data_IF_675089975819
#
_entry.id   IF_675089975819
#
_cell.length_a   1.000
_cell.length_b   1.000
_cell.length_c   1.000
_cell.angle_alpha   90.00
_cell.angle_beta   90.00
_cell.angle_gamma   90.00
#
_symmetry.space_group_name_H-M   'P 1'
#
loop_
_entity.id
_entity.type
_entity.pdbx_description
1 polymer ?
#
# COMPACT_ATOMS: atom_id res chain seq x y z
N UNK A 1 4.97 16.41 16.44
CA UNK A 1 3.49 16.34 15.40
C UNK A 1 3.05 17.68 14.72
N UNK A 2 1.84 17.16 13.29
CA UNK A 2 2.44 18.32 12.15
C UNK A 2 1.55 19.68 12.89
N UNK A 3 0.71 19.87 13.75
CA UNK A 3 -0.17 20.42 14.16
C UNK A 3 0.66 21.93 15.14
N UNK A 4 2.08 21.13 15.90
CA UNK A 4 2.97 21.90 16.66
C UNK A 4 4.03 22.71 15.69
N UNK A 5 3.87 22.51 14.05
CA UNK A 5 4.92 22.74 13.08
C UNK A 5 4.29 24.08 11.93
N UNK A 6 2.98 23.64 12.12
CA UNK A 6 2.13 24.47 11.57
C UNK A 6 1.27 25.64 12.09
N UNK A 7 1.11 25.62 13.25
CA UNK A 7 0.82 26.80 14.66
C UNK A 7 -0.56 27.24 14.50
N UNK A 8 -1.25 26.39 13.47
CA UNK A 8 -2.50 26.81 13.49
C UNK A 8 -3.53 25.25 13.48
N UNK A 9 -4.98 25.62 14.35
CA UNK A 9 -5.73 24.58 14.02
C UNK A 9 -6.12 23.42 12.99
N UNK A 10 -5.47 22.51 12.60
CA UNK A 10 -6.10 21.41 11.87
C UNK A 10 -7.23 21.12 11.96
N UNK A 11 -8.34 21.30 10.64
CA UNK A 11 -9.48 20.83 10.69
C UNK A 11 -9.84 19.33 10.87
N UNK A 12 -11.15 19.11 11.47
CA UNK A 12 -11.12 18.17 12.01
C UNK A 12 -11.37 17.29 11.43
N UNK A 13 -11.96 17.28 9.68
CA UNK A 13 -11.43 15.98 8.91
C UNK A 13 -10.44 16.30 7.90
N UNK A 14 -8.44 16.71 8.65
CA UNK A 14 -7.60 16.61 8.25
C UNK A 14 -7.24 15.35 8.02
N UNK A 15 -6.74 14.90 6.87
CA UNK A 15 -6.59 13.38 6.31
C UNK A 15 -7.43 12.65 6.25
N UNK A 16 -8.33 12.85 6.47
CA UNK A 16 -9.82 12.13 5.86
C UNK A 16 -9.60 12.13 4.35
N UNK A 17 -10.10 10.75 3.90
CA UNK A 17 -9.78 10.18 2.20
C UNK A 17 -10.89 11.32 1.65
N UNK A 18 -11.73 11.99 2.06
CA UNK A 18 -12.88 13.30 1.43
C UNK A 18 -11.91 14.35 1.53
N UNK A 19 -11.10 14.83 3.02
CA UNK A 19 -10.02 16.23 2.32
C UNK A 19 -9.42 15.83 1.95
N UNK A 20 -8.53 14.89 1.01
CA UNK A 20 -7.46 14.54 0.62
C UNK A 20 -7.94 14.10 -1.00
N UNK A 21 -8.93 13.87 -1.11
CA UNK A 21 -9.85 14.03 -2.40
C UNK A 21 -9.90 15.52 -2.84
N UNK A 22 -10.50 16.59 -2.32
CA UNK A 22 -10.78 18.08 -2.44
C UNK A 22 -9.86 18.29 -2.82
N UNK A 23 -8.49 18.13 -1.92
CA UNK A 23 -7.10 18.83 -2.17
C UNK A 23 -6.11 18.10 -3.62
N UNK A 24 -6.74 17.60 -4.03
CA UNK A 24 -6.43 16.43 -5.22
C UNK A 24 -5.37 15.09 -5.08
N UNK A 25 -4.72 15.22 -3.79
CA UNK A 25 -3.98 14.45 -3.17
C UNK A 25 -4.55 13.00 -3.87
N UNK A 26 -5.98 12.56 -3.27
CA UNK A 26 -6.37 11.42 -3.90
C UNK A 26 -7.22 11.35 -5.56
N UNK A 27 -6.85 10.47 -6.11
CA UNK A 27 -7.75 10.49 -7.09
C UNK A 27 -9.47 9.66 -6.63
N UNK A 28 -9.62 8.82 -6.10
CA UNK A 28 -11.17 8.54 -5.90
C UNK A 28 -11.05 7.85 -4.28
N UNK A 29 -11.99 7.84 -4.05
CA UNK A 29 -12.97 7.15 -3.13
C UNK A 29 -13.37 5.44 -3.37
N UNK A 30 -12.94 4.24 -3.35
CA UNK A 30 -13.56 3.41 -3.68
C UNK A 30 -14.58 2.66 -2.48
N UNK A 31 -15.25 2.33 -2.67
CA UNK A 31 -15.89 1.14 -1.37
C UNK A 31 -15.35 -0.42 -1.23
N UNK A 32 -14.83 -0.70 0.10
CA UNK A 32 -14.12 -2.31 0.17
C UNK A 32 -14.95 -3.22 -1.47
N UNK A 33 -16.16 -3.32 -1.30
CA UNK A 33 -16.29 -4.41 -2.05
C UNK A 33 -16.15 -4.07 -3.38
N UNK A 34 -15.40 -3.22 -4.14
CA UNK A 34 -15.61 -2.53 -4.94
C UNK A 34 -14.39 -2.25 -5.79
N UNK A 35 -13.27 -2.51 -4.73
CA UNK A 35 -11.72 -2.14 -4.74
C UNK A 35 -10.92 -3.14 -5.51
N UNK A 36 -11.64 -4.73 -5.70
CA UNK A 36 -11.21 -5.75 -6.56
C UNK A 36 -11.11 -5.18 -8.25
N UNK A 37 -12.96 -4.76 -8.10
CA UNK A 37 -12.98 -4.32 -9.69
C UNK A 37 -12.23 -3.22 -10.24
N UNK A 38 -12.30 -2.35 -9.53
CA UNK A 38 -11.03 -0.88 -9.89
C UNK A 38 -9.56 -1.26 -9.95
N UNK A 39 -8.83 -2.09 -8.86
CA UNK A 39 -7.72 -2.69 -9.55
C UNK A 39 -7.14 -3.14 -10.30
N UNK A 40 -8.32 -4.05 -11.08
CA UNK A 40 -8.14 -4.55 -12.25
C UNK A 40 -8.11 -4.09 -13.72
N UNK A 41 -9.89 -3.05 -13.12
CA UNK A 41 -9.21 -1.67 -14.34
C UNK A 41 -8.11 -1.02 -14.27
N UNK A 42 -7.31 -0.18 -13.40
CA UNK A 42 -6.41 0.47 -13.69
C UNK A 42 -5.45 -0.13 -13.58
N UNK A 43 -4.84 -1.68 -13.57
CA UNK A 43 -3.69 -2.19 -13.52
C UNK A 43 -3.89 -2.93 -15.34
N UNK A 44 -5.27 -3.16 -16.15
CA UNK A 44 -5.35 -3.27 -17.54
C UNK A 44 -4.82 -2.10 -18.00
N UNK A 45 -5.81 -0.88 -17.78
CA UNK A 45 -4.81 0.34 -18.48
C UNK A 45 -3.97 0.44 -18.53
N UNK A 46 -3.01 0.89 -17.56
CA UNK A 46 -1.39 0.78 -17.60
C UNK A 46 -1.02 -0.31 -17.82
N UNK A 47 -1.24 -1.78 -18.19
CA UNK A 47 -0.18 -2.77 -19.00
C UNK A 47 0.18 -2.20 -20.05
N UNK A 48 1.37 -2.67 -20.29
CA UNK A 48 2.38 -2.10 -21.08
C UNK A 48 2.31 -2.91 -22.23
N UNK A 49 1.95 -2.59 -23.59
CA UNK A 49 1.51 -3.11 -24.80
C UNK A 49 2.90 -3.79 -24.98
N UNK A 50 3.43 -5.16 -24.79
CA UNK A 50 4.80 -5.12 -25.23
C UNK A 50 4.67 -5.10 -26.93
N UNK A 51 4.97 -3.90 -27.56
CA UNK A 51 4.95 -4.22 -28.81
C UNK A 51 5.75 -5.13 -29.80
N UNK A 52 5.23 -6.03 -30.12
CA UNK A 52 6.47 -7.26 -30.96
C UNK A 52 6.95 -6.53 -31.85
N UNK A 53 8.30 -5.98 -31.46
CA UNK A 53 8.65 -5.57 -32.64
C UNK A 53 8.98 -6.63 -33.58
N UNK A 54 8.34 -6.98 -34.30
CA UNK A 54 8.88 -8.16 -35.71
C UNK A 54 9.79 -7.57 -35.92
N UNK A 55 11.04 -8.22 -36.10
CA UNK A 55 12.28 -8.65 -37.15
C UNK A 55 13.43 -8.04 -36.35
N UNK A 56 13.89 -9.31 -36.21
CA UNK A 56 15.87 -9.48 -36.16
C UNK A 56 16.08 -8.40 -34.89
N UNK A 57 16.60 -9.19 -33.76
CA UNK A 57 18.03 -9.58 -33.60
C UNK A 57 17.72 -10.43 -32.14
N UNK A 58 18.78 -11.63 -31.91
CA UNK A 58 19.13 -12.17 -30.91
C UNK A 58 18.69 -12.20 -29.05
N UNK A 59 18.44 -13.30 -28.38
CA UNK A 59 18.50 -13.58 -27.38
C UNK A 59 19.34 -12.83 -26.53
N UNK A 60 19.09 -12.08 -26.11
CA UNK A 60 19.31 -12.18 -24.77
C UNK A 60 18.20 -11.88 -23.33
N UNK A 61 17.41 -12.65 -22.81
CA UNK A 61 16.43 -13.14 -21.72
C UNK A 61 16.84 -12.46 -20.53
N UNK A 62 16.43 -11.57 -20.33
CA UNK A 62 16.99 -10.64 -19.16
C UNK A 62 16.03 -11.33 -17.83
N UNK A 63 16.99 -11.85 -16.98
CA UNK A 63 16.65 -12.56 -15.87
C UNK A 63 15.67 -12.85 -14.83
N UNK A 64 14.78 -11.92 -14.87
CA UNK A 64 13.16 -11.96 -14.29
C UNK A 64 12.41 -12.55 -14.30
N UNK A 65 12.67 -13.40 -14.33
CA UNK A 65 11.78 -15.18 -14.11
C UNK A 65 12.15 -15.41 -12.90
N UNK A 66 10.92 -15.65 -12.17
CA UNK A 66 11.02 -16.49 -10.65
C UNK A 66 11.37 -15.67 -9.66
N UNK A 67 10.96 -14.25 -8.89
CA UNK A 67 10.88 -14.45 -7.45
C UNK A 67 10.34 -15.52 -6.82
N UNK A 68 10.77 -16.65 -5.98
CA UNK A 68 9.54 -17.16 -5.15
C UNK A 68 9.01 -16.04 -3.73
N UNK A 69 7.87 -16.11 -3.97
CA UNK A 69 7.07 -15.15 -2.67
C UNK A 69 7.66 -15.67 -1.34
N UNK A 70 7.86 -14.82 -0.06
CA UNK A 70 8.49 -15.01 1.06
C UNK A 70 7.13 -15.62 1.50
N UNK A 71 6.85 -17.21 1.96
CA UNK A 71 6.59 -17.66 3.00
C UNK A 71 5.98 -16.85 4.57
N UNK A 72 5.10 -16.91 4.52
CA UNK A 72 4.67 -16.01 6.32
C UNK A 72 4.91 -16.99 6.88
N UNK A 73 5.43 -15.88 7.76
CA UNK A 73 6.08 -16.76 9.33
C UNK A 73 5.15 -16.13 10.33
N UNK A 74 4.30 -17.15 10.94
CA UNK A 74 2.72 -17.62 11.30
C UNK A 74 3.72 -16.56 12.81
N UNK A 75 3.04 -15.76 13.23
CA UNK A 75 2.77 -15.02 14.13
C UNK A 75 1.76 -15.73 15.32
N UNK A 76 2.55 -16.45 16.11
CA UNK A 76 2.26 -17.69 17.22
C UNK A 76 1.58 -16.21 18.27
N UNK A 77 0.50 -16.24 18.59
CA UNK A 77 -0.05 -16.17 19.68
C UNK A 77 0.45 -16.99 20.75
N UNK A 78 1.74 -16.53 21.97
CA UNK A 78 1.57 -17.09 23.34
C UNK A 78 1.60 -15.75 23.91
N UNK A 79 0.31 -15.79 24.90
CA UNK A 79 -0.50 -15.31 25.92
C UNK A 79 0.66 -15.99 26.92
N UNK A 80 1.80 -15.38 27.47
CA UNK A 80 2.07 -15.82 28.78
C UNK A 80 2.57 -14.61 29.76
N UNK A 81 1.96 -14.76 30.91
CA UNK A 81 1.83 -13.31 31.92
C UNK A 81 3.09 -13.74 32.44
N UNK A 82 3.64 -12.52 33.10
CA UNK A 82 4.24 -12.01 34.17
C UNK A 82 4.41 -10.72 34.74
N UNK A 83 3.53 -10.10 34.70
CA UNK A 83 3.40 -8.99 35.37
C UNK A 83 4.20 -8.87 37.01
N UNK A 84 5.55 -8.99 36.84
CA UNK A 84 6.61 -8.76 38.09
C UNK A 84 6.06 -7.23 38.67
N UNK A 85 5.72 -7.77 39.81
CA UNK A 85 5.08 -6.90 40.80
C UNK A 85 6.07 -6.33 41.34
N UNK A 86 6.97 -4.48 41.08
CA UNK A 86 7.98 -4.17 42.15
C UNK A 86 7.14 -3.10 42.66
N UNK A 87 7.29 -3.16 43.99
CA UNK A 87 6.53 -2.20 45.08
C UNK A 87 7.21 -0.65 45.06
N UNK A 88 6.75 0.19 44.51
CA UNK A 88 7.31 1.63 44.98
C UNK A 88 6.98 1.85 45.96
N UNK A 89 8.47 1.88 46.90
CA UNK A 89 8.25 2.84 48.35
C UNK A 89 9.47 2.23 49.04
#
# INVERSE_FOLDING_TARGET
MIEQTVREKLPDNFQTSEYLLEHGFVDAIVPRTQLKKTLVQLIRLHKPHSTTLSSAESLEAGPYCHLPFPAEHHNSLTNEHKIQATPQN
#
